data_IF_057917455007
#
_entry.id   IF_057917455007
#
_cell.length_a   1.000
_cell.length_b   1.000
_cell.length_c   1.000
_cell.angle_alpha   90.00
_cell.angle_beta   90.00
_cell.angle_gamma   90.00
#
_symmetry.space_group_name_H-M   'P 1'
#
loop_
_entity.id
_entity.type
_entity.pdbx_description
1 polymer ?
#
# COMPACT_ATOMS: atom_id res chain seq x y z
N UNK A 1 80.46 13.72 -57.07
CA UNK A 1 80.19 12.62 -55.95
C UNK A 1 79.38 12.99 -55.03
N UNK A 2 78.58 12.08 -54.45
CA UNK A 2 77.17 11.73 -54.20
C UNK A 2 77.31 12.35 -52.87
N UNK A 3 76.74 12.85 -52.23
CA UNK A 3 76.03 13.55 -51.09
C UNK A 3 74.23 13.00 -50.97
N UNK A 4 74.39 12.45 -49.69
CA UNK A 4 73.06 11.41 -49.08
C UNK A 4 72.28 12.87 -47.86
N UNK A 5 71.38 13.03 -48.04
CA UNK A 5 70.47 13.94 -47.20
C UNK A 5 69.82 13.03 -46.67
N UNK A 6 70.24 13.05 -45.55
CA UNK A 6 68.98 12.22 -44.13
C UNK A 6 67.79 13.08 -43.76
N UNK A 7 66.26 13.00 -44.34
CA UNK A 7 65.29 13.42 -43.75
C UNK A 7 64.48 12.70 -42.41
N UNK A 8 64.87 13.84 -40.90
CA UNK A 8 64.39 13.51 -39.98
C UNK A 8 62.30 13.48 -40.25
N UNK A 9 61.79 12.75 -40.26
CA UNK A 9 60.47 12.45 -40.13
C UNK A 9 59.79 12.88 -38.79
N UNK A 10 59.27 13.61 -38.69
CA UNK A 10 58.44 14.19 -37.68
C UNK A 10 56.92 13.18 -36.72
N UNK A 11 56.82 12.05 -36.31
CA UNK A 11 56.04 11.87 -35.84
C UNK A 11 55.14 12.33 -35.39
N UNK A 12 53.57 12.58 -35.69
CA UNK A 12 52.33 13.21 -34.45
C UNK A 12 51.89 12.51 -34.13
N UNK A 13 52.09 12.21 -33.11
CA UNK A 13 51.61 11.62 -32.10
C UNK A 13 49.81 12.23 -31.97
N UNK A 14 48.68 11.47 -32.67
CA UNK A 14 47.53 12.11 -32.35
C UNK A 14 46.94 10.78 -31.29
N UNK A 15 46.99 11.87 -30.15
CA UNK A 15 46.27 11.78 -29.17
C UNK A 15 44.48 11.48 -29.10
N UNK A 16 44.43 10.38 -29.57
CA UNK A 16 42.55 10.53 -29.39
C UNK A 16 42.10 10.33 -27.59
N UNK A 17 41.79 11.58 -27.37
CA UNK A 17 41.00 11.51 -26.36
C UNK A 17 39.30 10.59 -26.31
N UNK A 18 39.20 9.29 -26.01
CA UNK A 18 38.10 8.66 -25.87
C UNK A 18 37.66 9.09 -24.90
N UNK A 19 36.82 9.91 -25.15
CA UNK A 19 35.49 10.09 -23.82
C UNK A 19 34.63 9.36 -23.46
N UNK A 20 34.63 8.56 -22.52
CA UNK A 20 33.60 7.13 -22.03
C UNK A 20 32.88 8.50 -20.84
N UNK A 21 31.66 8.25 -22.26
CA UNK A 21 30.59 8.83 -21.68
C UNK A 21 30.15 7.38 -20.68
N UNK A 22 30.21 7.51 -19.88
CA UNK A 22 29.43 6.86 -18.47
C UNK A 22 28.23 7.34 -18.73
N UNK A 23 27.25 6.55 -19.66
CA UNK A 23 25.75 6.71 -19.23
C UNK A 23 25.42 6.01 -18.18
N UNK A 24 24.74 6.80 -17.22
CA UNK A 24 24.78 5.95 -15.83
C UNK A 24 23.29 6.13 -15.97
N UNK A 25 23.31 4.56 -16.67
CA UNK A 25 22.17 4.38 -17.01
C UNK A 25 21.37 4.12 -15.41
N UNK A 26 20.14 5.21 -15.30
CA UNK A 26 19.13 5.38 -14.26
C UNK A 26 18.46 4.02 -15.10
N UNK A 27 18.65 2.96 -14.16
CA UNK A 27 17.39 2.18 -14.79
C UNK A 27 16.24 2.37 -14.73
N UNK A 28 15.15 2.52 -15.27
CA UNK A 28 14.22 3.14 -14.75
C UNK A 28 13.10 2.55 -13.85
N UNK A 29 12.74 2.62 -12.88
CA UNK A 29 11.96 2.57 -12.28
C UNK A 29 10.73 1.81 -12.40
N UNK A 30 10.41 0.69 -12.11
CA UNK A 30 9.07 -0.04 -12.60
C UNK A 30 7.87 1.22 -12.12
N UNK A 31 6.98 1.22 -13.40
CA UNK A 31 5.61 1.95 -13.10
C UNK A 31 4.74 1.22 -12.10
N UNK A 32 4.48 1.56 -11.40
CA UNK A 32 3.24 1.35 -10.52
C UNK A 32 3.83 0.61 -8.99
N UNK A 33 2.99 -0.19 -8.29
CA UNK A 33 3.40 -0.24 -7.04
C UNK A 33 4.14 -1.40 -6.72
N UNK A 34 4.55 -2.19 -7.72
CA UNK A 34 5.47 -3.11 -8.28
C UNK A 34 7.12 -2.43 -8.06
N UNK A 35 7.04 -1.24 -8.45
CA UNK A 35 8.49 -0.17 -8.15
C UNK A 35 8.63 0.31 -7.05
N UNK A 36 7.44 0.26 -5.78
CA UNK A 36 8.05 0.71 -4.84
C UNK A 36 8.92 -0.11 -3.82
N UNK A 37 10.15 1.12 -3.98
CA UNK A 37 10.93 0.50 -3.10
C UNK A 37 10.80 0.79 -1.73
N UNK A 38 10.83 -0.67 -0.83
CA UNK A 38 10.97 -0.68 0.60
C UNK A 38 11.63 -1.64 1.25
N UNK A 39 11.64 -1.35 2.74
CA UNK A 39 12.57 -1.79 3.20
C UNK A 39 11.84 -2.85 3.88
N UNK A 40 10.68 -3.49 3.62
CA UNK A 40 9.75 -4.34 4.63
C UNK A 40 9.32 -5.42 2.82
N UNK A 41 8.55 -6.59 3.69
CA UNK A 41 7.83 -7.45 2.45
C UNK A 41 6.48 -6.68 1.75
N UNK A 42 6.41 -5.68 2.74
CA UNK A 42 5.47 -4.92 2.29
C UNK A 42 5.31 -3.30 2.87
N UNK A 43 5.29 -1.93 1.78
CA UNK A 43 5.27 -1.34 2.34
C UNK A 43 3.84 -1.25 3.10
N UNK A 44 4.21 -0.41 4.51
CA UNK A 44 3.36 -0.01 5.30
C UNK A 44 2.63 1.49 5.28
N UNK A 45 1.24 1.84 4.85
CA UNK A 45 1.10 3.14 4.87
C UNK A 45 -0.30 3.11 6.37
N UNK A 46 -0.81 4.29 6.64
CA UNK A 46 -2.06 4.50 7.66
C UNK A 46 -2.65 5.12 7.06
N UNK A 47 -3.84 5.14 7.29
CA UNK A 47 -4.90 5.82 7.22
C UNK A 47 -4.65 7.80 8.19
N UNK A 48 -4.59 8.62 7.86
CA UNK A 48 -4.68 10.26 8.88
C UNK A 48 -5.84 10.80 8.25
N UNK A 49 -6.12 11.14 9.54
CA UNK A 49 -6.94 12.76 8.94
C UNK A 49 -6.37 14.19 8.79
N UNK A 50 -6.86 14.49 7.60
CA UNK A 50 -5.88 15.14 7.40
C UNK A 50 -6.06 16.95 8.30
N UNK A 51 -7.14 17.32 8.75
CA UNK A 51 -7.75 18.37 10.07
C UNK A 51 -6.73 18.29 11.18
N UNK A 52 -6.60 16.90 11.69
CA UNK A 52 -6.46 16.71 13.23
C UNK A 52 -4.63 16.03 13.43
N UNK A 53 -4.23 15.93 12.38
CA UNK A 53 -2.77 14.59 12.32
C UNK A 53 -1.76 16.15 12.60
N UNK A 54 -1.21 15.34 13.56
CA UNK A 54 0.32 16.85 14.28
C UNK A 54 1.42 16.03 13.88
N UNK A 55 2.54 16.91 13.76
CA UNK A 55 4.25 16.34 13.04
C UNK A 55 4.35 15.55 14.17
N UNK A 56 3.93 15.63 15.84
CA UNK A 56 4.58 14.50 16.76
C UNK A 56 3.61 12.71 15.81
N UNK A 57 2.38 13.43 15.20
CA UNK A 57 2.03 11.99 14.73
C UNK A 57 2.88 11.00 13.69
N UNK A 58 3.38 11.80 12.55
CA UNK A 58 3.51 11.70 11.97
C UNK A 58 5.37 11.22 11.99
N UNK A 59 6.30 12.03 13.22
CA UNK A 59 7.38 11.35 13.22
C UNK A 59 6.79 10.25 14.21
N UNK A 60 5.80 9.67 14.82
CA UNK A 60 5.41 8.35 15.58
C UNK A 60 5.56 7.14 14.70
N UNK A 61 4.79 7.61 13.54
CA UNK A 61 4.30 7.01 12.69
C UNK A 61 6.03 6.45 11.88
N UNK A 62 6.44 7.28 11.61
CA UNK A 62 7.79 7.60 11.05
C UNK A 62 8.49 6.02 11.92
N UNK A 63 8.69 6.39 13.20
CA UNK A 63 9.28 5.69 14.12
C UNK A 63 8.85 4.55 14.27
N UNK A 64 7.45 4.09 14.16
CA UNK A 64 6.82 2.58 14.46
C UNK A 64 7.16 1.48 12.87
N UNK A 65 8.11 2.20 11.90
CA UNK A 65 8.45 1.98 10.72
C UNK A 65 7.51 1.35 9.47
N UNK A 66 6.31 2.80 9.73
CA UNK A 66 5.39 3.24 8.53
C UNK A 66 6.68 4.01 7.44
N UNK A 67 6.00 3.79 6.40
CA UNK A 67 6.61 4.54 5.37
C UNK A 67 5.84 5.69 4.22
N UNK A 68 4.18 5.34 4.44
CA UNK A 68 3.73 6.06 4.02
C UNK A 68 2.15 6.44 4.81
N UNK A 69 1.26 7.66 4.65
CA UNK A 69 0.70 7.84 5.08
C UNK A 69 -0.31 7.98 3.87
N UNK A 70 -1.96 7.67 3.93
CA UNK A 70 -2.90 8.11 3.12
C UNK A 70 -3.86 9.03 3.77
N UNK A 71 -4.26 9.84 2.93
CA UNK A 71 -5.16 10.79 3.04
C UNK A 71 -6.01 11.25 1.93
N UNK A 72 -7.32 11.45 2.04
CA UNK A 72 -8.24 12.55 0.71
C UNK A 72 -8.03 13.70 0.45
N UNK A 73 -8.39 14.04 -0.80
CA UNK A 73 -7.98 15.77 -1.13
C UNK A 73 -9.41 15.15 -1.85
N UNK A 74 -10.23 16.66 -1.66
CA UNK A 74 -11.47 16.92 -2.10
C UNK A 74 -11.54 18.37 -2.82
N UNK A 75 -12.18 18.56 -3.68
CA UNK A 75 -12.66 19.52 -4.83
C UNK A 75 -12.89 20.98 -4.29
N UNK A 76 -12.24 21.80 -4.42
CA UNK A 76 -13.01 22.87 -3.63
C UNK A 76 -14.13 23.66 -4.59
N UNK A 77 -15.55 22.91 -4.22
CA UNK A 77 -16.54 23.05 -4.58
C UNK A 77 -17.51 24.56 -3.31
N UNK A 78 -17.66 25.47 -4.09
CA UNK A 78 -18.43 26.60 -3.73
C UNK A 78 -19.21 26.36 -2.88
N UNK A 79 -20.32 25.23 -3.36
CA UNK A 79 -21.78 24.32 -2.19
C UNK A 79 -20.71 23.53 -1.04
N UNK A 80 -20.19 23.02 -0.64
CA UNK A 80 -19.10 22.23 0.40
C UNK A 80 -18.31 23.44 1.14
N UNK A 81 -18.34 23.72 2.33
CA UNK A 81 -17.66 24.64 3.27
C UNK A 81 -16.06 24.43 2.90
N UNK A 82 -15.32 25.35 2.20
CA UNK A 82 -14.11 25.01 1.85
C UNK A 82 -13.00 24.33 2.39
N UNK A 83 -13.10 23.19 2.63
CA UNK A 83 -11.75 22.72 3.40
C UNK A 83 -10.64 23.30 3.76
N UNK A 84 -10.70 23.61 5.11
CA UNK A 84 -9.80 24.75 6.13
C UNK A 84 -8.73 24.05 5.82
N UNK A 85 -8.64 22.72 5.50
CA UNK A 85 -7.21 21.89 4.89
C UNK A 85 -6.08 22.70 4.05
N UNK A 86 -5.17 22.58 4.52
CA UNK A 86 -3.94 23.26 3.50
C UNK A 86 -2.98 21.56 2.89
N UNK A 87 -3.48 21.54 2.30
CA UNK A 87 -3.23 20.02 1.89
C UNK A 87 -2.09 20.52 1.16
N UNK A 88 -1.15 20.79 0.26
CA UNK A 88 0.48 21.69 -0.05
C UNK A 88 1.03 21.59 1.41
N UNK A 89 0.59 21.88 2.38
CA UNK A 89 1.32 21.98 3.72
C UNK A 89 1.34 21.06 4.38
N UNK A 90 0.53 19.96 4.62
CA UNK A 90 0.55 19.06 5.27
C UNK A 90 1.60 17.71 4.17
N UNK A 91 1.39 18.00 2.45
CA UNK A 91 2.09 17.09 1.67
C UNK A 91 3.88 17.48 2.65
N UNK A 92 4.41 18.65 2.53
CA UNK A 92 5.50 18.87 2.85
C UNK A 92 5.81 18.30 4.35
N UNK A 93 4.38 18.30 4.97
CA UNK A 93 5.02 18.15 6.68
C UNK A 93 4.78 16.95 6.44
N UNK A 94 4.67 15.42 5.74
CA UNK A 94 4.68 14.18 5.42
C UNK A 94 6.02 13.70 5.18
N UNK A 95 6.37 14.81 3.69
CA UNK A 95 7.98 14.52 3.76
C UNK A 95 9.12 14.66 4.93
N UNK A 96 8.65 15.85 5.33
CA UNK A 96 9.48 16.66 6.38
C UNK A 96 10.36 15.22 7.39
N UNK A 97 8.38 14.68 7.52
CA UNK A 97 8.88 13.77 9.09
C UNK A 97 9.36 12.42 8.07
N UNK A 98 9.88 12.29 6.64
CA UNK A 98 10.48 11.39 6.09
C UNK A 98 9.61 10.14 5.55
N UNK A 99 7.98 10.49 5.55
CA UNK A 99 7.13 9.57 5.16
C UNK A 99 6.63 10.15 3.61
N UNK A 100 6.22 9.02 2.70
CA UNK A 100 5.43 9.07 1.62
C UNK A 100 3.93 9.51 1.58
N UNK A 101 3.53 10.24 0.57
CA UNK A 101 2.29 10.39 0.89
C UNK A 101 1.48 9.37 -0.28
N UNK A 102 0.21 8.85 -0.03
CA UNK A 102 -0.73 8.29 -0.81
C UNK A 102 -1.85 9.44 -1.01
N UNK A 103 -2.43 10.00 -1.71
CA UNK A 103 -3.07 10.92 -1.44
C UNK A 103 -4.52 10.29 -3.03
N UNK A 104 -5.50 10.53 -2.15
CA UNK A 104 -6.96 9.97 -2.55
C UNK A 104 -7.52 11.21 -3.49
N UNK A 105 -7.59 11.55 -4.60
CA UNK A 105 -8.39 11.90 -4.99
C UNK A 105 -10.09 11.79 -5.60
N UNK A 106 -11.06 12.55 -4.23
CA UNK A 106 -11.34 12.36 -3.68
C UNK A 106 -13.25 12.87 -4.31
N UNK A 107 -13.69 12.30 -5.68
CA UNK A 107 -15.12 13.03 -6.19
C UNK A 107 -16.13 13.20 -5.33
N UNK A 108 -16.38 11.80 -5.38
CA UNK A 108 -17.70 11.66 -4.26
C UNK A 108 -18.99 12.50 -4.80
N UNK A 109 -20.16 11.48 -4.44
CA UNK A 109 -20.80 12.41 -4.98
C UNK A 109 -21.53 14.00 -4.76
N UNK A 110 -21.06 14.84 -4.43
CA UNK A 110 -21.07 16.10 -4.39
C UNK A 110 -20.27 16.98 -5.35
N UNK A 111 -19.59 15.88 -6.13
CA UNK A 111 -19.33 16.63 -7.61
C UNK A 111 -20.56 16.75 -8.88
N UNK A 112 -21.58 15.60 -8.56
CA UNK A 112 -22.34 15.61 -9.36
C UNK A 112 -23.47 16.59 -8.88
N UNK A 113 -23.48 17.01 -7.69
CA UNK A 113 -24.38 17.48 -7.40
C UNK A 113 -24.02 19.23 -7.46
N UNK A 114 -23.50 19.61 -8.28
CA UNK A 114 -23.09 21.12 -8.21
C UNK A 114 -23.91 21.20 -9.22
N UNK A 115 -23.99 22.54 -8.97
CA UNK A 115 -25.19 23.85 -9.86
C UNK A 115 -24.42 23.97 -10.47
N UNK A 116 -25.60 23.99 -11.68
CA UNK A 116 -24.69 25.07 -12.86
C UNK A 116 -24.10 26.31 -12.65
N UNK A 117 -24.50 26.89 -11.84
CA UNK A 117 -23.88 28.29 -11.58
C UNK A 117 -22.91 27.96 -10.76
N UNK A 118 -22.59 27.08 -10.10
CA UNK A 118 -21.16 26.79 -9.76
C UNK A 118 -20.01 26.82 -10.59
N UNK A 119 -20.44 25.76 -11.98
CA UNK A 119 -19.41 25.67 -12.81
C UNK A 119 -18.75 26.51 -13.43
N UNK A 120 -17.67 26.75 -14.13
CA UNK A 120 -17.23 28.24 -14.69
C UNK A 120 -17.63 28.20 -15.95
N UNK A 121 -17.56 28.86 -17.04
CA UNK A 121 -18.30 29.43 -18.18
C UNK A 121 -17.83 28.23 -19.33
N UNK A 122 -18.38 27.37 -19.31
CA UNK A 122 -18.16 26.27 -20.44
C UNK A 122 -17.92 24.88 -19.63
N UNK A 123 -17.42 24.59 -18.85
CA UNK A 123 -16.97 23.70 -17.63
C UNK A 123 -18.06 22.71 -18.34
N UNK A 124 -18.00 21.29 -18.11
CA UNK A 124 -18.78 20.14 -18.12
C UNK A 124 -18.62 19.71 -16.85
N UNK A 125 -19.67 18.97 -16.28
CA UNK A 125 -19.79 18.10 -15.03
C UNK A 125 -18.93 16.96 -15.44
N UNK A 126 -18.62 16.39 -16.29
CA UNK A 126 -17.25 15.50 -16.50
C UNK A 126 -16.66 15.97 -16.15
N UNK A 127 -15.95 17.32 -16.90
CA UNK A 127 -14.47 18.13 -16.36
C UNK A 127 -13.96 18.38 -15.42
N UNK A 128 -15.24 18.32 -14.34
CA UNK A 128 -15.31 19.14 -13.09
C UNK A 128 -13.42 18.24 -12.36
N UNK A 129 -13.97 16.43 -12.10
CA UNK A 129 -13.15 15.83 -11.40
C UNK A 129 -12.07 15.68 -12.31
N UNK A 130 -11.84 15.57 -13.67
CA UNK A 130 -10.50 16.06 -14.14
C UNK A 130 -9.70 16.93 -14.12
N UNK A 131 -10.18 18.16 -13.92
CA UNK A 131 -9.88 19.75 -14.37
C UNK A 131 -9.08 19.77 -12.29
N UNK A 132 -9.81 18.65 -12.18
CA UNK A 132 -9.16 19.25 -10.11
C UNK A 132 -8.41 18.44 -9.89
N UNK A 133 -8.21 17.10 -10.86
CA UNK A 133 -7.54 16.08 -9.73
C UNK A 133 -6.36 15.83 -11.10
N UNK A 134 -6.09 16.47 -12.15
CA UNK A 134 -4.90 16.76 -13.42
C UNK A 134 -4.35 17.98 -12.26
N UNK A 135 -4.79 18.69 -12.40
CA UNK A 135 -4.36 20.31 -11.73
C UNK A 135 -3.44 19.93 -10.60
N UNK A 136 -4.38 19.10 -9.58
CA UNK A 136 -3.35 18.92 -8.35
C UNK A 136 -2.15 18.14 -8.33
N UNK A 137 -2.38 16.94 -9.18
CA UNK A 137 -1.43 16.04 -9.42
C UNK A 137 -0.22 16.63 -10.12
N UNK A 138 -0.44 17.44 -11.25
CA UNK A 138 0.76 18.67 -11.94
C UNK A 138 1.19 19.65 -11.15
N UNK A 139 0.58 20.05 -9.80
CA UNK A 139 1.31 20.44 -8.75
C UNK A 139 1.66 20.18 -7.96
N UNK A 140 1.94 18.91 -7.92
CA UNK A 140 2.35 17.46 -6.61
C UNK A 140 2.74 16.75 -7.26
N UNK A 141 3.59 17.07 -8.49
CA UNK A 141 3.87 15.70 -9.14
C UNK A 141 4.92 14.58 -8.57
N UNK A 142 5.82 15.58 -8.02
CA UNK A 142 7.14 15.45 -7.44
C UNK A 142 7.20 15.06 -5.85
N UNK A 143 5.61 15.33 -5.49
CA UNK A 143 5.94 15.26 -3.45
C UNK A 143 5.24 14.25 -3.22
N UNK A 144 4.26 13.48 -4.41
CA UNK A 144 3.09 12.80 -3.93
C UNK A 144 3.72 11.32 -4.50
N UNK A 145 4.24 10.40 -4.10
CA UNK A 145 4.57 8.89 -4.31
C UNK A 145 3.44 8.12 -5.10
N UNK A 146 1.81 8.28 -4.33
CA UNK A 146 1.44 7.36 -4.60
C UNK A 146 -0.41 8.38 -5.02
N UNK A 147 -0.75 8.09 -6.02
CA UNK A 147 -2.04 9.05 -6.47
C UNK A 147 -3.04 8.07 -6.56
N UNK A 148 -4.65 7.97 -6.09
CA UNK A 148 -5.48 7.43 -6.03
C UNK A 148 -6.67 8.09 -6.29
N UNK A 149 -7.00 7.29 -7.47
CA UNK A 149 -8.18 8.39 -8.01
C UNK A 149 -9.73 7.49 -7.41
N UNK A 150 -10.18 8.05 -6.80
CA UNK A 150 -11.73 7.94 -6.03
C UNK A 150 -11.27 7.09 -4.90
N UNK A 151 -12.65 6.68 -4.33
CA UNK A 151 -12.86 5.93 -3.33
C UNK A 151 -14.09 5.30 -3.34
N UNK A 152 -14.09 4.15 -3.38
CA UNK A 152 -15.31 3.13 -3.11
C UNK A 152 -16.36 3.34 -4.45
N UNK A 153 -16.37 3.48 -5.34
CA UNK A 153 -17.16 4.01 -6.50
C UNK A 153 -18.46 2.69 -6.71
N UNK A 154 -18.10 1.60 -6.18
CA UNK A 154 -18.99 0.47 -5.84
C UNK A 154 -20.20 0.38 -5.27
N UNK A 155 -19.83 1.53 -4.36
CA UNK A 155 -20.28 1.78 -2.26
C UNK A 155 -21.27 3.09 -2.44
N UNK A 156 -22.29 2.66 -2.80
CA UNK A 156 -23.41 4.10 -2.79
C UNK A 156 -23.66 5.18 -2.02
N UNK A 157 -22.62 5.00 -1.02
CA UNK A 157 -22.15 6.45 0.08
C UNK A 157 -21.04 7.16 -0.88
N UNK A 158 -20.31 6.83 -1.68
CA UNK A 158 -19.29 7.46 -2.50
C UNK A 158 -19.55 7.53 -3.87
N UNK A 159 -20.39 6.66 -4.70
CA UNK A 159 -21.24 7.13 -6.02
C UNK A 159 -22.48 6.36 -5.94
N UNK A 160 -23.20 7.46 -6.18
CA UNK A 160 -25.04 7.03 -6.62
C UNK A 160 -24.67 6.36 -7.71
N UNK A 161 -25.80 5.18 -7.65
CA UNK A 161 -25.76 4.07 -8.40
C UNK A 161 -26.35 4.35 -10.17
N UNK A 162 -27.20 5.31 -9.97
CA UNK A 162 -27.54 6.22 -11.28
C UNK A 162 -26.27 7.62 -12.12
N UNK A 163 -25.23 7.27 -10.84
CA UNK A 163 -24.45 7.74 -11.81
C UNK A 163 -23.29 7.14 -12.22
N UNK A 164 -23.32 5.87 -12.36
CA UNK A 164 -22.35 4.92 -13.20
C UNK A 164 -21.50 5.54 -14.23
N UNK A 165 -22.72 6.08 -15.39
CA UNK A 165 -22.40 6.42 -16.62
C UNK A 165 -21.57 8.01 -16.80
N UNK A 166 -21.55 8.72 -16.01
CA UNK A 166 -21.06 9.91 -15.20
C UNK A 166 -19.75 9.21 -15.07
N UNK A 167 -19.70 8.47 -13.76
CA UNK A 167 -18.47 8.27 -13.56
C UNK A 167 -17.22 7.75 -14.70
N UNK A 168 -17.68 6.91 -15.37
CA UNK A 168 -17.36 5.93 -16.82
C UNK A 168 -16.84 7.29 -17.96
N UNK A 169 -17.46 8.51 -17.86
CA UNK A 169 -17.11 9.69 -18.90
C UNK A 169 -16.16 10.22 -18.09
N UNK A 170 -16.33 10.63 -16.67
CA UNK A 170 -15.43 11.61 -15.79
C UNK A 170 -14.03 10.63 -16.00
N UNK A 171 -14.01 9.21 -15.36
CA UNK A 171 -12.71 8.79 -15.94
C UNK A 171 -12.27 8.74 -17.22
N UNK A 172 -12.61 8.47 -18.21
CA UNK A 172 -12.48 8.72 -19.58
C UNK A 172 -12.02 10.21 -19.90
N UNK A 173 -12.64 11.18 -19.29
CA UNK A 173 -11.72 12.49 -19.33
C UNK A 173 -11.00 12.24 -18.72
N UNK A 174 -10.45 12.16 -17.83
CA UNK A 174 -9.19 12.15 -16.74
C UNK A 174 -8.16 11.66 -17.83
N UNK A 175 -8.53 10.13 -17.73
CA UNK A 175 -7.47 9.94 -18.96
C UNK A 175 -6.42 10.64 -20.04
N UNK A 176 -7.79 11.28 -20.51
CA UNK A 176 -7.59 12.56 -21.65
C UNK A 176 -6.71 13.19 -21.63
N UNK A 177 -7.01 14.20 -20.40
CA UNK A 177 -6.43 15.12 -19.92
C UNK A 177 -4.99 14.86 -19.43
N UNK A 178 -5.18 14.09 -18.71
CA UNK A 178 -3.39 13.68 -17.94
C UNK A 178 -2.57 13.18 -19.49
N UNK A 179 -3.41 12.58 -20.44
CA UNK A 179 -2.49 12.31 -21.75
C UNK A 179 -2.19 13.68 -22.30
N UNK A 180 -2.97 14.71 -22.71
CA UNK A 180 -3.10 15.84 -23.37
C UNK A 180 -1.94 16.87 -22.20
N UNK A 181 -2.13 16.90 -20.83
CA UNK A 181 -1.05 17.84 -20.10
C UNK A 181 0.16 17.14 -19.60
N UNK A 182 0.18 15.99 -20.20
CA UNK A 182 1.66 15.13 -20.11
C UNK A 182 2.01 14.80 -18.52
N UNK A 183 0.55 14.94 -17.70
CA UNK A 183 1.15 14.29 -16.44
C UNK A 183 1.18 13.10 -16.12
N UNK A 184 2.19 12.27 -15.76
CA UNK A 184 2.36 10.55 -15.63
C UNK A 184 2.98 10.43 -14.42
N UNK A 185 2.46 10.54 -13.86
CA UNK A 185 2.94 10.06 -12.12
C UNK A 185 3.33 8.42 -12.40
N UNK A 186 4.52 8.12 -11.25
CA UNK A 186 4.96 7.11 -11.28
C UNK A 186 3.70 5.83 -11.01
N UNK A 187 3.19 6.03 -10.02
CA UNK A 187 2.24 5.41 -9.37
C UNK A 187 1.02 6.18 -9.29
N UNK A 188 -0.01 5.39 -9.89
CA UNK A 188 -1.38 5.75 -10.03
C UNK A 188 -2.39 4.86 -10.18
N UNK A 189 -3.23 4.68 -9.22
CA UNK A 189 -4.19 3.73 -8.71
C UNK A 189 -5.66 3.68 -8.77
N UNK A 190 -6.39 3.00 -8.98
CA UNK A 190 -7.69 3.24 -8.82
C UNK A 190 -8.42 1.96 -8.65
N UNK A 191 -9.84 1.90 -8.42
CA UNK A 191 -10.95 3.06 -7.65
C UNK A 191 -10.84 2.87 -6.03
N UNK A 192 -10.07 2.66 -5.24
CA UNK A 192 -10.26 2.35 -4.01
C UNK A 192 -11.90 1.30 -3.83
N UNK A 193 -11.55 -0.16 -4.71
CA UNK A 193 -12.97 -0.88 -4.66
C UNK A 193 -13.58 -1.17 -3.19
N UNK A 194 -14.53 -1.19 -2.85
CA UNK A 194 -15.41 -1.79 -1.58
C UNK A 194 -15.48 -2.92 -1.91
N UNK A 195 -15.97 -4.01 -2.86
CA UNK A 195 -15.83 -5.34 -3.36
C UNK A 195 -14.55 -5.46 -4.17
N UNK A 196 -14.16 -6.51 -4.42
CA UNK A 196 -13.29 -7.07 -5.29
C UNK A 196 -13.87 -6.66 -6.97
N UNK A 197 -13.01 -6.37 -8.07
CA UNK A 197 -13.58 -6.33 -9.21
C UNK A 197 -13.46 -7.69 -9.95
N UNK A 198 -14.10 -8.40 -10.72
CA UNK A 198 -13.66 -9.08 -11.61
C UNK A 198 -14.09 -10.61 -10.91
N UNK A 199 -14.07 -10.65 -9.10
CA UNK A 199 -14.22 -11.46 -8.82
C UNK A 199 -15.80 -11.38 -7.50
N UNK A 200 -16.48 -12.46 -8.15
CA UNK A 200 -17.74 -12.29 -7.15
C UNK A 200 -19.05 -11.85 -8.06
N UNK A 201 -18.47 -10.74 -8.66
CA UNK A 201 -19.82 -10.32 -9.35
C UNK A 201 -20.47 -9.07 -8.82
N UNK A 202 -19.82 -8.74 -7.69
CA UNK A 202 -20.77 -7.63 -6.90
C UNK A 202 -19.82 -5.96 -7.38
N UNK A 203 -18.95 -6.14 -8.13
CA UNK A 203 -18.79 -4.81 -8.84
C UNK A 203 -19.74 -4.45 -10.37
N UNK A 204 -20.19 -3.10 -10.36
CA UNK A 204 -20.79 -2.88 -11.30
C UNK A 204 -19.64 -3.05 -12.42
N UNK A 205 -20.28 -4.12 -13.55
CA UNK A 205 -19.45 -4.31 -15.08
C UNK A 205 -18.96 -2.50 -15.57
N UNK A 206 -19.61 -1.82 -15.36
CA UNK A 206 -19.51 -0.39 -15.89
C UNK A 206 -18.36 -0.07 -15.44
N UNK A 207 -18.31 -0.02 -13.92
CA UNK A 207 -16.56 0.48 -13.46
C UNK A 207 -15.34 -0.77 -13.72
N UNK A 208 -15.89 -1.81 -14.05
CA UNK A 208 -14.80 -2.44 -14.54
C UNK A 208 -14.31 -2.10 -15.75
N UNK A 209 -15.18 -2.05 -16.58
CA UNK A 209 -14.85 -1.81 -17.70
C UNK A 209 -14.02 -0.35 -18.32
N UNK A 210 -14.28 1.01 -17.00
CA UNK A 210 -13.70 1.88 -16.75
C UNK A 210 -12.19 1.89 -16.13
N UNK A 211 -12.30 1.13 -15.30
CA UNK A 211 -10.86 0.71 -14.86
C UNK A 211 -10.06 -0.27 -16.29
N UNK A 212 -11.02 -1.09 -16.88
CA UNK A 212 -10.05 -1.76 -17.78
C UNK A 212 -9.03 -0.74 -18.60
N UNK A 213 -10.06 0.00 -19.43
CA UNK A 213 -9.83 1.18 -19.96
C UNK A 213 -8.90 1.98 -19.80
N UNK A 214 -8.58 2.82 -18.51
CA UNK A 214 -7.95 3.26 -17.64
C UNK A 214 -6.73 2.52 -17.67
N UNK A 215 -6.60 1.39 -17.32
CA UNK A 215 -5.23 0.92 -17.32
C UNK A 215 -4.54 0.35 -18.65
N UNK A 216 -5.43 0.49 -19.76
CA UNK A 216 -4.81 -0.26 -20.89
C UNK A 216 -4.09 1.30 -21.56
N UNK A 217 -4.76 2.20 -21.31
CA UNK A 217 -4.18 3.83 -21.58
C UNK A 217 -3.02 4.13 -20.93
N UNK A 218 -2.38 3.29 -19.97
CA UNK A 218 -1.71 3.82 -19.01
C UNK A 218 -1.79 4.91 -17.89
N UNK A 219 -3.31 5.40 -17.78
CA UNK A 219 -3.49 6.59 -17.06
C UNK A 219 -3.52 5.96 -15.39
N UNK A 220 -4.26 4.72 -15.69
CA UNK A 220 -4.04 3.63 -14.05
C UNK A 220 -2.86 2.85 -14.29
N UNK A 221 -1.73 2.82 -13.30
CA UNK A 221 -0.88 1.76 -13.24
C UNK A 221 -1.19 0.56 -12.60
N UNK A 222 -2.02 0.83 -11.63
CA UNK A 222 -2.58 -0.32 -10.55
C UNK A 222 -4.06 -0.48 -10.33
N UNK A 223 -4.62 -1.36 -9.63
CA UNK A 223 -5.79 -1.57 -9.63
C UNK A 223 -5.73 -1.31 -7.28
N UNK A 224 -6.91 -0.55 -7.21
CA UNK A 224 -6.91 -0.59 -5.70
C UNK A 224 -7.85 -0.53 -5.08
N UNK A 225 -7.89 -1.52 -4.01
CA UNK A 225 -9.41 -2.79 -2.97
C UNK A 225 -9.21 -2.08 -1.85
N UNK A 226 -10.17 -2.26 -1.33
CA UNK A 226 -10.65 -2.66 0.47
C UNK A 226 -11.04 -3.83 0.45
N UNK A 227 -10.16 -4.91 1.04
CA UNK A 227 -10.85 -5.92 0.80
C UNK A 227 -11.30 -5.87 2.32
N UNK A 228 -12.16 -5.34 3.15
CA UNK A 228 -12.85 -5.52 4.80
C UNK A 228 -13.24 -7.02 4.38
N UNK A 229 -13.24 -8.07 5.56
CA UNK A 229 -13.49 -9.46 5.67
C UNK A 229 -13.70 -9.54 7.67
N UNK A 230 -14.48 -10.53 8.09
CA UNK A 230 -14.27 -11.26 9.17
C UNK A 230 -12.75 -11.72 9.15
N UNK A 231 -12.11 -12.50 8.89
CA UNK A 231 -10.82 -13.41 9.02
C UNK A 231 -10.06 -12.83 7.33
N UNK A 232 -9.03 -12.59 7.95
CA UNK A 232 -8.03 -12.19 6.94
C UNK A 232 -7.40 -12.92 5.91
N UNK A 233 -7.35 -14.26 6.21
CA UNK A 233 -6.63 -15.34 5.35
C UNK A 233 -7.66 -15.36 4.27
N UNK A 234 -9.15 -15.38 4.50
CA UNK A 234 -9.85 -15.81 3.25
C UNK A 234 -9.35 -14.63 2.20
N UNK A 235 -8.51 -13.91 2.07
CA UNK A 235 -8.14 -12.72 1.20
C UNK A 235 -7.39 -13.41 0.02
N UNK A 236 -6.26 -14.34 0.37
CA UNK A 236 -5.24 -14.98 -0.01
C UNK A 236 -5.93 -15.43 -1.34
N UNK A 237 -6.64 -16.55 -1.59
CA UNK A 237 -7.65 -17.04 -2.43
C UNK A 237 -7.74 -15.57 -3.81
N UNK A 238 -8.44 -15.03 -3.29
CA UNK A 238 -9.29 -13.78 -3.78
C UNK A 238 -8.53 -13.08 -4.48
N UNK A 239 -6.99 -12.50 -4.06
CA UNK A 239 -5.97 -12.27 -4.30
C UNK A 239 -5.44 -12.71 -5.50
N UNK A 240 -5.43 -14.44 -5.40
CA UNK A 240 -4.84 -15.03 -6.44
C UNK A 240 -6.06 -15.01 -7.77
N UNK A 241 -7.49 -14.88 -7.18
CA UNK A 241 -7.89 -14.67 -8.18
C UNK A 241 -7.87 -13.51 -9.06
N UNK A 242 -8.14 -12.31 -8.58
CA UNK A 242 -8.13 -11.24 -8.74
C UNK A 242 -6.86 -11.10 -10.22
N UNK A 243 -5.56 -11.85 -9.66
CA UNK A 243 -4.58 -11.16 -10.58
C UNK A 243 -5.15 -12.36 -11.73
N UNK A 244 -5.60 -13.58 -11.63
CA UNK A 244 -5.87 -14.16 -12.56
C UNK A 244 -6.39 -13.52 -13.57
N UNK A 245 -7.57 -13.18 -13.03
CA UNK A 245 -8.50 -12.37 -14.17
C UNK A 245 -7.97 -10.67 -14.44
N UNK A 246 -6.49 -10.45 -14.27
CA UNK A 246 -6.10 -9.09 -14.68
C UNK A 246 -5.64 -9.62 -15.65
N UNK A 247 -5.19 -10.99 -15.53
CA UNK A 247 -4.21 -11.47 -16.72
C UNK A 247 -4.96 -11.95 -18.00
N UNK A 248 -5.80 -12.40 -17.52
CA UNK A 248 -7.03 -12.70 -18.73
C UNK A 248 -7.68 -11.53 -19.54
N UNK A 249 -7.16 -10.14 -18.45
CA UNK A 249 -7.36 -9.32 -19.50
C UNK A 249 -6.71 -8.49 -20.18
N UNK A 250 -5.46 -8.68 -20.60
CA UNK A 250 -4.00 -8.35 -20.74
C UNK A 250 -3.57 -7.13 -20.12
N UNK A 251 -3.63 -7.54 -18.79
CA UNK A 251 -3.27 -6.26 -17.64
C UNK A 251 -1.81 -6.88 -16.49
N UNK A 252 -1.26 -7.80 -17.50
CA UNK A 252 0.23 -8.46 -16.48
C UNK A 252 0.76 -7.44 -15.88
N UNK A 253 0.82 -6.61 -16.37
CA UNK A 253 1.87 -5.26 -16.14
C UNK A 253 1.04 -4.48 -14.27
N UNK A 254 -0.15 -4.82 -14.40
CA UNK A 254 -1.20 -3.80 -13.74
C UNK A 254 -0.78 -4.36 -12.34
N UNK A 255 -0.70 -3.86 -10.87
CA UNK A 255 -0.25 -4.08 -9.64
C UNK A 255 -1.62 -4.10 -8.80
N UNK A 256 -1.61 -4.81 -7.40
CA UNK A 256 -3.02 -4.71 -6.78
C UNK A 256 -2.05 -4.01 -5.68
N UNK A 257 -2.62 -2.87 -5.26
CA UNK A 257 -2.79 -1.89 -3.94
C UNK A 257 -4.07 -2.38 -2.98
N UNK A 258 -3.41 -3.03 -1.83
CA UNK A 258 -4.84 -2.47 -0.43
C UNK A 258 -4.50 -1.23 -0.41
N UNK A 259 -5.45 -0.51 -0.76
CA UNK A 259 -5.57 1.57 -0.34
C UNK A 259 -6.00 1.44 1.01
N UNK A 260 -7.36 0.54 1.45
CA UNK A 260 -7.98 0.72 2.94
C UNK A 260 -7.79 -1.14 3.14
N UNK A 261 -7.58 -1.34 4.20
CA UNK A 261 -8.37 -2.57 4.79
C UNK A 261 -7.49 -2.20 6.63
N UNK A 262 -8.72 -3.00 7.84
CA UNK A 262 -8.35 -2.53 9.02
C UNK A 262 -9.69 -3.41 9.89
N UNK A 263 -9.58 -3.03 10.89
CA UNK A 263 -10.58 -3.86 11.98
C UNK A 263 -10.31 -3.24 13.28
N UNK A 264 -11.80 -3.02 13.80
CA UNK A 264 -12.14 -1.98 14.63
C UNK A 264 -11.92 -2.92 15.94
N UNK A 265 -11.95 -2.17 17.33
CA UNK A 265 -12.11 -2.52 18.76
C UNK A 265 -13.02 -2.00 19.58
N UNK A 266 -14.44 -2.86 19.29
CA UNK A 266 -15.45 -2.25 20.11
C UNK A 266 -16.32 -3.56 20.48
N UNK A 267 -16.56 -3.18 21.52
CA UNK A 267 -17.44 -3.61 22.71
C UNK A 267 -19.06 -4.47 22.43
N UNK A 268 -19.72 -5.52 22.59
CA UNK A 268 -19.22 -6.68 22.80
C UNK A 268 -18.13 -7.35 22.07
N UNK A 269 -18.07 -6.77 20.87
CA UNK A 269 -17.54 -7.79 19.61
C UNK A 269 -16.18 -8.20 19.50
N UNK A 270 -15.29 -7.04 19.67
CA UNK A 270 -14.12 -7.45 19.43
C UNK A 270 -13.45 -6.65 20.57
N UNK A 271 -12.10 -7.16 21.36
CA UNK A 271 -11.08 -6.61 22.32
C UNK A 271 -10.37 -5.66 21.19
N UNK A 272 -9.07 -5.61 21.93
CA UNK A 272 -8.02 -4.90 21.31
C UNK A 272 -6.98 -5.76 20.95
N UNK A 273 -6.80 -7.00 21.71
CA UNK A 273 -5.86 -8.08 21.39
C UNK A 273 -6.22 -8.75 20.20
N UNK A 274 -8.00 -9.11 20.36
CA UNK A 274 -8.36 -9.53 18.99
C UNK A 274 -8.11 -8.20 17.90
N UNK A 275 -8.29 -6.98 17.44
CA UNK A 275 -8.22 -6.08 16.77
C UNK A 275 -6.53 -6.44 16.13
N UNK A 276 -5.52 -6.12 17.40
CA UNK A 276 -3.83 -6.66 17.19
C UNK A 276 -3.82 -7.78 16.25
N UNK A 277 -4.37 -8.96 16.91
CA UNK A 277 -4.47 -10.20 15.96
C UNK A 277 -4.67 -9.69 14.61
N UNK A 278 -5.93 -9.61 14.10
CA UNK A 278 -6.57 -9.50 13.11
C UNK A 278 -5.58 -8.75 11.83
N UNK A 279 -4.95 -7.16 12.47
CA UNK A 279 -4.52 -6.23 11.66
C UNK A 279 -3.15 -6.70 11.55
N UNK A 280 -2.44 -7.44 12.74
CA UNK A 280 -1.36 -7.96 12.02
C UNK A 280 -1.25 -9.42 11.14
N UNK A 281 -2.09 -10.14 11.12
CA UNK A 281 -2.47 -11.15 10.26
C UNK A 281 -3.15 -10.34 8.81
N UNK A 282 -3.46 -9.04 8.52
CA UNK A 282 -3.91 -8.62 7.11
C UNK A 282 -2.74 -8.55 7.01
N UNK A 283 -1.61 -7.89 7.68
CA UNK A 283 -0.16 -7.45 6.86
C UNK A 283 0.44 -8.93 6.42
N UNK A 284 1.00 -9.82 7.36
CA UNK A 284 0.91 -11.22 7.05
C UNK A 284 0.32 -11.31 5.56
N UNK A 285 -0.95 -11.46 5.58
CA UNK A 285 -1.50 -12.42 4.03
C UNK A 285 -1.58 -11.17 2.92
N UNK A 286 -1.46 -10.01 3.18
CA UNK A 286 -0.35 -9.29 2.04
C UNK A 286 0.43 -9.07 1.55
N UNK A 287 1.55 -9.73 2.66
CA UNK A 287 2.99 -10.27 2.23
C UNK A 287 2.79 -11.64 1.64
N UNK A 288 2.34 -12.29 2.04
CA UNK A 288 1.64 -13.74 1.19
C UNK A 288 1.95 -13.52 0.32
N UNK A 289 0.67 -13.08 -0.57
CA UNK A 289 0.63 -12.69 -1.92
C UNK A 289 1.17 -11.68 -2.54
N UNK A 290 2.48 -11.50 -2.13
CA UNK A 290 3.23 -10.54 -2.88
C UNK A 290 2.73 -9.17 -3.08
N UNK A 291 1.56 -8.36 -2.60
CA UNK A 291 1.41 -7.15 -2.63
C UNK A 291 2.58 -6.45 -2.13
N UNK A 292 2.53 -4.91 -2.96
CA UNK A 292 3.43 -4.16 -1.91
C UNK A 292 3.33 -3.05 -1.32
N UNK A 293 1.98 -2.36 -1.24
CA UNK A 293 1.25 -1.65 -0.59
C UNK A 293 0.10 -2.04 0.51
N UNK A 294 0.20 -2.06 1.32
CA UNK A 294 -0.94 -1.94 2.35
C UNK A 294 -1.32 -0.92 2.87
N UNK A 295 -2.75 -0.22 3.04
CA UNK A 295 -2.72 1.34 3.71
C UNK A 295 -3.90 0.66 4.96
N UNK A 296 -3.54 0.83 6.29
CA UNK A 296 -4.02 0.71 7.74
C UNK A 296 -5.10 1.56 7.63
N UNK A 297 -6.26 0.98 7.89
CA UNK A 297 -7.34 1.77 8.36
C UNK A 297 -7.64 1.84 10.15
N UNK A 298 -7.11 2.71 10.68
CA UNK A 298 -6.55 4.02 10.52
C UNK A 298 -5.31 4.38 12.06
N UNK A 299 -4.90 5.23 11.67
CA UNK A 299 -3.75 5.61 12.62
C UNK A 299 -4.56 5.98 14.26
N UNK A 300 -5.72 6.99 14.36
CA UNK A 300 -6.02 7.06 15.55
C UNK A 300 -7.83 6.65 15.49
N UNK A 301 -8.30 6.58 16.48
CA UNK A 301 -9.57 6.29 17.17
C UNK A 301 -10.15 7.90 16.54
N UNK A 302 -11.71 7.82 15.79
CA UNK A 302 -12.36 8.92 15.29
C UNK A 302 -13.01 9.35 16.58
N UNK A 303 -13.37 8.35 17.35
CA UNK A 303 -14.28 8.84 18.28
C UNK A 303 -14.04 8.08 19.62
N UNK A 304 -15.00 8.37 20.71
CA UNK A 304 -14.55 7.78 22.10
C UNK A 304 -15.61 6.81 22.56
N UNK A 305 -16.33 6.15 22.00
CA UNK A 305 -17.38 5.29 22.37
C UNK A 305 -16.77 3.88 22.26
N UNK A 306 -16.73 3.32 23.10
CA UNK A 306 -15.85 1.79 23.08
C UNK A 306 -17.13 1.05 22.38
N UNK A 307 -18.19 1.17 22.08
CA UNK A 307 -19.59 0.58 21.68
C UNK A 307 -19.86 1.02 19.86
N UNK A 308 -18.61 1.78 19.89
CA UNK A 308 -19.26 2.22 18.11
C UNK A 308 -18.07 1.61 17.47
N UNK A 309 -18.40 1.02 16.57
CA UNK A 309 -17.14 0.12 15.41
C UNK A 309 -16.65 1.36 14.65
N UNK A 310 -17.22 2.37 14.09
CA UNK A 310 -16.82 3.42 13.14
C UNK A 310 -15.74 4.40 14.12
N UNK A 311 -15.81 4.61 15.30
CA UNK A 311 -14.92 5.43 16.42
C UNK A 311 -13.54 4.50 16.34
N UNK A 312 -13.27 3.13 16.49
CA UNK A 312 -12.45 2.46 16.72
C UNK A 312 -11.55 1.60 16.11
N UNK A 313 -11.31 1.89 15.19
CA UNK A 313 -10.15 1.50 13.84
C UNK A 313 -9.21 1.74 14.16
N UNK A 314 -8.70 2.90 14.89
CA UNK A 314 -7.09 3.42 15.44
C UNK A 314 -6.96 2.61 15.93
N UNK A 315 -5.28 1.74 15.33
CA UNK A 315 -4.46 1.89 16.06
C UNK A 315 -4.11 2.48 17.48
N UNK A 316 -3.93 3.56 18.04
CA UNK A 316 -3.82 4.82 18.68
C UNK A 316 -5.23 4.92 19.19
N UNK A 317 -5.35 5.16 20.31
CA UNK A 317 -6.64 5.38 20.92
C UNK A 317 -7.06 7.08 20.71
N UNK A 318 -8.51 7.55 20.74
CA UNK A 318 -9.10 9.16 20.34
C UNK A 318 -7.90 9.46 21.54
N UNK A 319 -7.28 9.48 22.63
CA UNK A 319 -6.56 9.80 23.39
C UNK A 319 -5.04 9.74 22.98
N UNK A 320 -5.17 9.43 21.73
CA UNK A 320 -3.11 9.14 21.81
C UNK A 320 -2.65 7.87 22.70
N UNK A 321 -3.48 6.74 23.19
CA UNK A 321 -2.86 5.34 23.80
C UNK A 321 -2.21 4.63 22.26
N UNK A 322 -1.30 4.27 22.72
CA UNK A 322 -1.07 3.04 22.09
C UNK A 322 -1.56 1.66 22.23
N UNK A 323 -2.59 1.52 21.42
CA UNK A 323 -3.42 -0.11 21.79
C UNK A 323 -2.33 -1.41 21.13
N UNK A 324 -2.81 -2.15 21.87
CA UNK A 324 -1.92 -3.52 21.01
C UNK A 324 -1.40 -4.07 19.90
N UNK A 325 -2.79 -3.87 19.04
CA UNK A 325 -2.11 -3.55 17.47
C UNK A 325 -0.97 -2.55 16.88
N UNK A 326 -0.66 -0.84 17.46
CA UNK A 326 0.49 -0.74 17.09
C UNK A 326 1.78 -0.93 17.34
N UNK A 327 1.97 -1.62 19.46
CA UNK A 327 2.89 -2.28 19.83
C UNK A 327 3.55 -3.48 18.82
N UNK A 328 2.43 -4.43 18.32
CA UNK A 328 2.58 -5.83 17.90
C UNK A 328 3.13 -5.71 16.45
N UNK A 329 2.85 -4.67 14.86
CA UNK A 329 2.89 -4.10 14.40
C UNK A 329 4.77 -3.43 14.32
N UNK A 330 4.74 -3.01 15.42
CA UNK A 330 6.32 -2.06 15.33
C UNK A 330 7.20 -2.89 15.79
N UNK A 331 6.88 -3.71 16.68
CA UNK A 331 7.87 -4.94 16.74
C UNK A 331 8.33 -5.92 16.07
N UNK A 332 7.44 -6.28 15.07
CA UNK A 332 7.34 -7.15 13.98
C UNK A 332 8.34 -6.17 13.13
N UNK A 333 7.92 -4.86 12.71
CA UNK A 333 8.33 -4.39 11.63
C UNK A 333 9.66 -4.34 11.81
N UNK A 334 10.02 -3.99 13.11
CA UNK A 334 11.70 -3.78 13.23
C UNK A 334 12.57 -5.28 13.53
N UNK A 335 11.50 -6.65 13.28
CA UNK A 335 12.57 -7.86 13.15
C UNK A 335 12.29 -8.09 11.88
N UNK A 336 11.37 -7.31 10.82
CA UNK A 336 11.00 -8.15 9.58
C UNK A 336 11.68 -6.91 8.49
N UNK A 337 12.17 -5.98 8.79
CA UNK A 337 13.08 -4.72 8.14
C UNK A 337 14.22 -5.38 7.44
N UNK A 338 14.03 -5.07 6.11
CA UNK A 338 15.09 -6.03 5.00
C UNK A 338 15.43 -7.46 4.81
N UNK A 339 13.59 -7.88 5.48
CA UNK A 339 14.03 -8.93 5.12
C UNK A 339 12.56 -9.50 3.69
N UNK A 340 12.71 -10.72 3.08
CA UNK A 340 12.32 -10.54 1.97
C UNK A 340 11.46 -12.24 2.06
N UNK A 341 10.17 -12.35 1.22
CA UNK A 341 9.37 -13.05 1.23
C UNK A 341 10.31 -14.22 0.46
N UNK A 342 10.13 -15.64 1.35
CA UNK A 342 11.08 -16.97 0.49
C UNK A 342 9.47 -17.52 0.03
N UNK A 343 8.31 -18.19 1.24
CA UNK A 343 7.43 -18.98 0.95
C UNK A 343 6.24 -17.94 1.25
N UNK A 344 4.78 -18.98 1.53
CA UNK A 344 4.07 -18.99 2.18
C UNK A 344 2.77 -20.42 1.71
N UNK A 345 2.29 -21.18 2.84
CA UNK A 345 1.87 -22.42 2.57
C UNK A 345 0.69 -21.84 3.74
N UNK A 346 -0.27 -22.40 3.58
CA UNK A 346 -1.32 -22.99 4.47
C UNK A 346 -2.20 -24.09 4.62
N UNK A 347 -1.08 -24.87 4.99
CA UNK A 347 -1.14 -26.53 5.56
C UNK A 347 -1.68 -27.10 6.73
N UNK A 348 -2.86 -27.64 6.45
CA UNK A 348 -3.99 -28.42 8.00
C UNK A 348 -3.80 -27.49 8.46
N UNK A 349 -4.61 -26.07 8.11
CA UNK A 349 -5.25 -24.86 8.84
C UNK A 349 -4.45 -24.26 9.45
N UNK A 350 -2.75 -24.65 9.57
CA UNK A 350 -1.89 -23.57 10.17
C UNK A 350 -1.31 -22.79 8.56
N UNK A 351 -1.70 -21.30 8.74
CA UNK A 351 -0.78 -20.25 8.45
C UNK A 351 0.83 -20.39 8.56
N UNK A 352 1.72 -20.39 7.58
CA UNK A 352 3.44 -20.03 7.78
C UNK A 352 3.67 -19.32 6.76
N UNK A 353 4.25 -18.08 6.86
CA UNK A 353 4.95 -17.01 6.59
C UNK A 353 6.81 -17.27 6.40
N UNK A 354 7.21 -17.35 5.18
CA UNK A 354 8.46 -17.54 5.94
C UNK A 354 9.17 -16.06 4.87
N UNK A 355 10.06 -15.51 5.80
CA UNK A 355 10.81 -14.71 5.82
C UNK A 355 12.34 -14.67 5.75
N UNK A 356 13.20 -14.12 4.48
CA UNK A 356 14.87 -14.37 4.56
C UNK A 356 14.85 -13.27 4.96
N UNK A 357 15.53 -12.55 6.32
CA UNK A 357 16.68 -11.52 6.77
C UNK A 357 18.10 -11.67 6.81
N UNK A 358 18.65 -11.43 5.77
CA UNK A 358 20.47 -11.87 6.30
C UNK A 358 20.69 -13.15 5.71
N UNK A 359 21.25 -14.09 7.10
CA UNK A 359 21.09 -15.81 7.29
C UNK A 359 20.32 -16.20 7.98
N UNK A 360 19.54 -15.10 8.34
CA UNK A 360 17.90 -15.89 9.58
C UNK A 360 17.13 -16.11 8.40
N UNK A 361 15.72 -17.39 8.58
CA UNK A 361 14.97 -17.33 8.26
C UNK A 361 14.15 -17.16 9.31
N UNK A 362 12.81 -16.56 9.19
CA UNK A 362 12.20 -15.86 9.88
C UNK A 362 10.59 -16.67 9.89
N UNK A 363 10.22 -17.82 10.38
CA UNK A 363 9.22 -18.53 10.50
C UNK A 363 7.91 -17.63 11.09
N UNK A 364 6.76 -16.92 10.55
CA UNK A 364 5.69 -16.14 11.02
C UNK A 364 4.78 -17.87 11.24
N UNK A 365 4.01 -18.21 12.38
CA UNK A 365 3.44 -19.35 12.19
C UNK A 365 1.99 -18.62 13.15
N UNK A 366 0.88 -18.84 12.37
CA UNK A 366 -0.43 -18.62 12.90
C UNK A 366 -1.65 -19.62 12.59
N UNK A 367 -2.97 -19.93 13.28
CA UNK A 367 -3.92 -20.14 12.79
C UNK A 367 -5.50 -19.36 12.87
N UNK A 368 -6.32 -18.92 12.18
CA UNK A 368 -7.60 -18.55 12.21
C UNK A 368 -8.90 -19.63 13.26
N UNK A 369 -8.27 -20.87 13.64
CA UNK A 369 -9.16 -21.52 14.21
C UNK A 369 -8.15 -21.53 15.63
N UNK A 370 -8.52 -23.17 16.23
CA UNK A 370 -8.17 -23.75 17.71
C UNK A 370 -6.54 -23.55 17.21
N UNK A 371 -5.91 -23.84 18.69
CA UNK A 371 -4.54 -23.66 18.60
C UNK A 371 -4.11 -25.08 18.22
N UNK A 372 -2.71 -25.41 17.37
CA UNK A 372 -1.78 -26.30 16.98
C UNK A 372 -0.51 -26.50 17.13
N UNK A 373 -0.26 -27.60 17.42
CA UNK A 373 0.91 -27.86 17.54
C UNK A 373 2.09 -27.94 16.04
N UNK A 374 2.83 -27.00 15.62
CA UNK A 374 3.16 -27.14 14.39
C UNK A 374 4.91 -27.59 14.82
N UNK A 375 5.62 -27.78 14.05
CA UNK A 375 7.43 -28.19 13.72
C UNK A 375 7.54 -27.66 12.81
N UNK A 376 8.51 -26.57 12.94
CA UNK A 376 9.28 -25.81 11.75
C UNK A 376 10.65 -26.44 11.61
N UNK A 377 10.60 -27.90 10.30
CA UNK A 377 11.78 -28.59 10.23
C UNK A 377 13.04 -27.54 10.30
N UNK A 378 14.19 -27.83 10.67
CA UNK A 378 15.69 -27.60 10.68
C UNK A 378 16.63 -28.66 10.30
N UNK A 379 17.68 -28.37 9.81
CA UNK A 379 19.36 -28.87 9.90
C UNK A 379 19.62 -28.95 11.22
N UNK A 380 20.81 -30.07 11.61
CA UNK A 380 21.30 -29.65 12.67
C UNK A 380 22.42 -28.85 12.97
N UNK A 381 22.65 -28.15 13.91
CA UNK A 381 23.45 -27.17 14.27
C UNK A 381 22.58 -25.79 14.14
N UNK A 382 21.58 -25.22 13.72
CA UNK A 382 20.88 -24.05 13.88
C UNK A 382 20.25 -23.37 15.37
N UNK A 383 20.46 -22.22 15.52
CA UNK A 383 19.67 -21.55 16.28
C UNK A 383 18.74 -21.20 16.17
N UNK A 384 17.76 -21.06 17.16
CA UNK A 384 16.13 -20.41 17.39
C UNK A 384 15.97 -19.93 18.65
N UNK A 385 15.51 -18.37 18.13
CA UNK A 385 14.89 -17.45 18.58
C UNK A 385 13.30 -17.43 18.19
N UNK A 386 12.42 -17.31 19.59
CA UNK A 386 11.01 -17.20 19.39
C UNK A 386 10.15 -16.13 19.77
N UNK A 387 9.76 -15.14 19.28
CA UNK A 387 9.00 -14.03 19.22
C UNK A 387 7.73 -13.85 19.39
N UNK A 388 6.64 -13.86 20.79
CA UNK A 388 5.49 -14.03 21.26
C UNK A 388 5.11 -12.61 21.28
N UNK A 389 4.30 -12.01 20.14
CA UNK A 389 4.15 -9.97 20.06
C UNK A 389 2.39 -9.98 21.29
N UNK A 390 1.84 -11.50 20.94
CA UNK A 390 0.90 -11.26 22.37
C UNK A 390 0.50 -11.76 23.41
N UNK A 391 -0.25 -11.48 24.72
CA UNK A 391 -0.63 -9.89 24.62
C UNK A 391 0.25 -8.71 25.04
N UNK A 392 1.92 -9.38 25.05
CA UNK A 392 2.85 -8.27 25.72
C UNK A 392 3.72 -9.54 25.15
N UNK A 393 4.61 -8.81 24.16
CA UNK A 393 6.19 -9.19 23.50
C UNK A 393 7.03 -9.70 24.17
N UNK A 394 7.52 -10.91 23.95
CA UNK A 394 7.86 -11.69 24.71
C UNK A 394 9.63 -12.58 23.96
N UNK A 395 10.98 -12.70 23.96
CA UNK A 395 11.75 -12.85 23.70
C UNK A 395 12.10 -14.18 24.10
N UNK A 396 12.38 -15.38 23.89
CA UNK A 396 13.21 -16.67 24.39
C UNK A 396 13.85 -17.64 23.12
N UNK A 397 14.34 -18.53 24.20
CA UNK A 397 14.66 -19.67 23.44
C UNK A 397 13.44 -20.46 22.58
N UNK A 398 13.20 -21.02 21.65
CA UNK A 398 12.27 -22.21 20.85
C UNK A 398 12.51 -22.97 21.98
N UNK A 399 11.75 -23.63 21.99
CA UNK A 399 11.42 -25.33 22.75
C UNK A 399 12.48 -26.60 22.65
N UNK A 400 12.63 -27.51 23.42
CA UNK A 400 13.75 -28.50 22.85
C UNK A 400 13.69 -28.69 21.80
N UNK A 401 14.22 -29.11 21.26
CA UNK A 401 14.18 -29.47 19.62
C UNK A 401 13.91 -30.96 19.26
N UNK A 402 12.44 -31.35 18.91
CA UNK A 402 11.88 -33.08 18.41
C UNK A 402 12.68 -33.08 16.97
N UNK A 403 12.91 -34.30 16.81
CA UNK A 403 13.56 -35.41 15.82
C UNK A 403 13.23 -34.76 14.35
N UNK A 404 12.40 -33.42 14.11
CA UNK A 404 12.18 -32.80 13.06
C UNK A 404 12.64 -31.38 13.02
N UNK A 405 12.56 -30.83 14.08
CA UNK A 405 12.41 -29.84 14.14
C UNK A 405 12.47 -28.68 15.51
N UNK A 406 12.14 -27.29 15.24
CA UNK A 406 11.60 -26.72 16.71
C UNK A 406 10.12 -26.79 16.67
N UNK A 407 9.43 -27.28 17.97
CA UNK A 407 8.33 -27.10 17.80
C UNK A 407 7.97 -25.33 18.53
N UNK A 408 6.01 -25.17 17.82
CA UNK A 408 5.94 -23.93 18.46
C UNK A 408 4.20 -24.16 18.16
N UNK A 409 3.66 -23.50 19.35
CA UNK A 409 1.92 -23.53 19.02
C UNK A 409 1.85 -22.21 18.12
N UNK A 410 1.03 -22.67 16.87
CA UNK A 410 -0.04 -21.76 16.38
C UNK A 410 -1.66 -21.54 16.80
N UNK A 411 -1.60 -20.08 17.18
CA UNK A 411 -2.68 -19.69 17.20
C UNK A 411 -3.51 -18.74 16.42
N UNK A 412 -4.15 -17.80 16.98
CA UNK A 412 -4.96 -16.96 15.96
C UNK A 412 -3.98 -15.12 16.67
N UNK A 413 -2.69 -15.92 17.36
CA UNK A 413 -2.26 -14.62 17.74
C UNK A 413 -0.66 -15.22 16.77
N UNK A 414 -0.21 -14.62 16.15
CA UNK A 414 0.87 -15.04 15.22
C UNK A 414 2.12 -15.27 16.39
N UNK A 415 2.98 -15.85 16.14
CA UNK A 415 4.47 -16.08 16.37
C UNK A 415 5.38 -16.35 15.43
N UNK A 416 6.48 -15.18 15.76
CA UNK A 416 7.77 -15.92 14.99
C UNK A 416 9.07 -16.81 15.75
N UNK A 417 9.13 -17.60 14.73
CA UNK A 417 10.67 -17.86 15.20
C UNK A 417 11.95 -17.85 14.05
N UNK A 418 13.15 -17.19 14.64
CA UNK A 418 13.94 -16.62 13.78
C UNK A 418 15.03 -17.82 13.85
N UNK A 419 15.54 -18.63 12.69
CA UNK A 419 16.41 -19.81 12.77
C UNK A 419 17.42 -19.41 11.94
N UNK A 420 18.54 -19.43 12.97
CA UNK A 420 19.89 -19.09 11.79
C UNK A 420 21.00 -20.22 12.15
N UNK A 421 22.29 -19.81 11.31
CA UNK A 421 23.71 -20.35 12.06
C UNK A 421 23.92 -20.33 13.81
#
# INVERSE_FOLDING_TARGET
MKIFSCRVGRFLQVLALLSVWMFAGHSAQARGVSGIGTDYPVALSVQIDPATITDADLNEIRAAGFEFVRFGVRPPLKSVNPSLIDYPRLIKRVRNAKLEAIVTLFGGNAIWGTKPEDLRAGARKESLFSDFAVGFMKAHTDDVAVWEVWNEPDHKTFLNPALLSDFEAASSQLCADMAKQKVQPNIVVGFGFANLPFVGGKVPAQLENAFVAAAKSDCLTDISIHPYRPVPETAFADYEKLRAQLDQRQLQKTGIAVSEWGYASYLPVRSQSTQASLVFREYLITAAAGIKLLNLYAWRDRGRSSFSKEDNFGIMSNAGEKKEAFSALTEFLKIARHSKKVSYDDAKGVSRLVLKRDDALLHVLWTPGSEKDVTVPVTEGKKCTRVDFFPQMRRGSCGPRTDGGFSAKASAYPVLLSISD
#
